data_IF_890637542234
#
_entry.id   IF_890637542234
#
_cell.length_a   1.000
_cell.length_b   1.000
_cell.length_c   1.000
_cell.angle_alpha   90.00
_cell.angle_beta   90.00
_cell.angle_gamma   90.00
#
_symmetry.space_group_name_H-M   'P 1'
#
loop_
_entity.id
_entity.type
_entity.pdbx_description
1 polymer ?
#
# COMPACT_ATOMS: atom_id res chain seq x y z
N UNK A 1 5.14 17.16 3.70
CA UNK A 1 3.77 17.91 4.02
C UNK A 1 3.60 18.98 2.71
N UNK A 2 4.31 20.09 2.00
CA UNK A 2 3.47 20.81 0.87
C UNK A 2 2.63 19.81 0.07
N UNK A 3 3.07 18.98 -0.01
CA UNK A 3 2.46 18.15 -1.77
C UNK A 3 0.71 17.61 -1.29
N UNK A 4 0.56 17.33 0.34
CA UNK A 4 -0.15 16.74 0.88
C UNK A 4 -1.69 17.23 0.20
N UNK A 5 -1.91 18.82 0.16
CA UNK A 5 -3.05 19.13 -0.20
C UNK A 5 -3.06 18.98 -1.86
N UNK A 6 -2.09 19.18 -2.64
CA UNK A 6 -2.03 19.00 -3.97
C UNK A 6 -2.78 17.38 -4.11
N UNK A 7 -1.94 16.12 -3.33
CA UNK A 7 -2.82 14.71 -3.47
C UNK A 7 -3.83 14.43 -3.50
N UNK A 8 -4.45 15.43 -1.81
CA UNK A 8 -6.07 14.93 -1.49
C UNK A 8 -6.97 15.88 -2.11
N UNK A 9 -6.43 17.12 -2.68
CA UNK A 9 -7.27 18.10 -3.95
C UNK A 9 -7.83 16.75 -5.53
N UNK A 10 -6.63 16.31 -5.90
CA UNK A 10 -6.86 15.59 -6.90
C UNK A 10 -7.47 13.96 -6.83
N UNK A 11 -7.46 13.11 -5.30
CA UNK A 11 -8.16 12.58 -5.56
C UNK A 11 -9.57 12.67 -5.08
N UNK A 12 -9.47 13.65 -4.42
CA UNK A 12 -11.21 13.81 -3.79
C UNK A 12 -11.62 14.55 -5.23
N UNK A 13 -10.97 15.01 -6.17
CA UNK A 13 -12.03 15.11 -7.51
C UNK A 13 -11.79 14.04 -8.32
N UNK A 14 -10.83 12.59 -8.28
CA UNK A 14 -10.59 11.89 -9.31
C UNK A 14 -11.77 10.70 -8.26
N UNK A 15 -12.15 10.42 -7.11
CA UNK A 15 -13.35 10.07 -6.98
C UNK A 15 -14.51 10.57 -6.82
N UNK A 16 -14.81 11.52 -6.56
CA UNK A 16 -16.20 12.31 -7.70
C UNK A 16 -16.58 12.20 -9.14
N UNK A 17 -15.55 12.28 -9.81
CA UNK A 17 -15.87 11.73 -11.29
C UNK A 17 -15.89 10.29 -10.98
N UNK A 18 -15.28 9.59 -10.52
CA UNK A 18 -15.53 8.33 -10.95
C UNK A 18 -17.03 7.66 -10.30
N UNK A 19 -17.51 8.30 -9.09
CA UNK A 19 -18.53 8.09 -8.88
C UNK A 19 -19.81 8.43 -9.90
N UNK A 20 -19.47 9.64 -10.68
CA UNK A 20 -20.62 10.64 -11.91
C UNK A 20 -20.77 9.36 -12.60
N UNK A 21 -19.28 9.21 -13.19
CA UNK A 21 -19.20 7.70 -14.01
C UNK A 21 -19.75 6.71 -13.79
N UNK A 22 -19.51 6.00 -12.67
CA UNK A 22 -20.15 4.65 -12.68
C UNK A 22 -21.65 4.65 -12.72
N UNK A 23 -22.20 5.89 -11.91
CA UNK A 23 -23.81 6.51 -11.87
C UNK A 23 -24.17 6.54 -13.33
N UNK A 24 -23.48 7.04 -14.07
CA UNK A 24 -24.20 7.45 -15.90
C UNK A 24 -23.76 6.16 -16.93
N UNK A 25 -22.50 5.69 -16.68
CA UNK A 25 -21.99 4.89 -17.83
C UNK A 25 -21.86 3.65 -17.27
N UNK A 26 -22.15 2.87 -15.61
CA UNK A 26 -22.05 1.67 -15.12
C UNK A 26 -21.11 1.08 -16.28
N UNK A 27 -20.06 1.58 -16.52
CA UNK A 27 -18.58 1.09 -17.42
C UNK A 27 -17.81 1.15 -16.67
N UNK A 28 -16.89 -0.26 -16.24
CA UNK A 28 -15.43 -0.63 -15.59
C UNK A 28 -14.12 0.31 -16.05
N UNK A 29 -14.44 0.10 -17.80
CA UNK A 29 -13.74 1.12 -18.68
C UNK A 29 -13.46 2.13 -18.42
N UNK A 30 -14.62 2.91 -18.03
CA UNK A 30 -14.63 4.76 -18.33
C UNK A 30 -14.12 4.61 -16.62
N UNK A 31 -14.68 4.03 -15.76
CA UNK A 31 -14.05 4.37 -13.79
C UNK A 31 -12.09 4.32 -14.30
N UNK A 32 -11.64 3.16 -14.78
CA UNK A 32 -10.17 3.03 -15.36
C UNK A 32 -9.77 3.80 -15.68
N UNK A 33 -10.21 4.36 -17.00
CA UNK A 33 -9.68 5.43 -17.62
C UNK A 33 -9.85 6.92 -16.68
N UNK A 34 -10.60 7.54 -16.19
CA UNK A 34 -10.63 8.01 -15.27
C UNK A 34 -9.67 8.00 -14.28
N UNK A 35 -9.36 6.97 -13.54
CA UNK A 35 -8.53 6.51 -12.64
C UNK A 35 -6.67 7.14 -13.37
N UNK A 36 -6.24 6.55 -14.49
CA UNK A 36 -4.73 6.28 -15.10
C UNK A 36 -5.18 7.94 -15.38
N UNK A 37 -5.78 8.52 -16.25
CA UNK A 37 -5.75 10.25 -16.52
C UNK A 37 -5.52 11.13 -15.20
N UNK A 38 -6.51 11.24 -14.12
CA UNK A 38 -6.29 11.85 -12.53
C UNK A 38 -4.71 11.52 -12.30
N UNK A 39 -4.29 10.06 -12.63
CA UNK A 39 -2.87 9.92 -12.15
C UNK A 39 -1.67 10.63 -12.82
N UNK A 40 -2.03 10.51 -14.11
CA UNK A 40 -1.28 11.40 -14.94
C UNK A 40 -1.56 12.89 -14.76
N UNK A 41 -2.48 13.48 -14.57
CA UNK A 41 -2.55 15.30 -13.88
C UNK A 41 -1.81 15.18 -12.76
N UNK A 42 -1.99 14.01 -11.91
CA UNK A 42 -1.12 14.22 -10.74
C UNK A 42 0.20 14.36 -10.49
N UNK A 43 0.70 13.64 -11.49
CA UNK A 43 1.97 13.52 -11.57
C UNK A 43 2.63 14.56 -12.01
N UNK A 44 2.07 15.53 -13.17
CA UNK A 44 2.37 16.30 -14.14
C UNK A 44 2.25 17.56 -12.86
N UNK A 45 1.03 18.04 -11.98
CA UNK A 45 1.31 18.89 -11.25
C UNK A 45 2.38 19.31 -9.89
N UNK A 46 2.97 17.35 -9.79
CA UNK A 46 3.58 17.04 -8.51
C UNK A 46 4.83 17.77 -9.63
N UNK A 47 5.09 17.49 -10.53
CA UNK A 47 6.43 17.68 -11.43
C UNK A 47 6.67 19.38 -11.25
N UNK A 48 5.33 19.67 -11.97
CA UNK A 48 5.28 21.34 -12.05
C UNK A 48 5.35 21.90 -10.86
N UNK A 49 4.93 21.71 -9.20
CA UNK A 49 5.46 22.38 -8.62
C UNK A 49 6.73 22.33 -7.60
N UNK A 50 7.52 20.75 -7.76
CA UNK A 50 8.52 20.95 -7.36
C UNK A 50 9.68 21.63 -8.37
N UNK A 51 9.78 21.57 -9.70
CA UNK A 51 10.05 22.19 -10.69
C UNK A 51 10.39 23.75 -10.16
N UNK A 52 8.91 24.29 -9.84
CA UNK A 52 8.95 26.00 -9.72
C UNK A 52 9.42 26.26 -8.15
N UNK A 53 9.07 25.76 -7.56
CA UNK A 53 9.97 25.98 -5.57
C UNK A 53 11.44 25.36 -5.61
N UNK A 54 11.66 24.94 -6.65
CA UNK A 54 13.57 23.78 -6.07
C UNK A 54 14.19 24.32 -7.24
N UNK A 55 14.31 25.63 -7.72
CA UNK A 55 15.10 26.14 -8.90
C UNK A 55 16.73 24.93 -9.14
N UNK A 56 17.12 23.89 -8.26
CA UNK A 56 18.17 23.29 -7.59
C UNK A 56 17.97 22.29 -8.16
N UNK A 57 16.76 21.45 -8.12
CA UNK A 57 16.67 20.49 -8.95
C UNK A 57 16.14 20.71 -10.41
N UNK A 58 17.45 19.95 -11.17
CA UNK A 58 17.81 19.90 -12.51
C UNK A 58 17.65 18.77 -12.67
N UNK A 59 16.83 17.76 -13.39
CA UNK A 59 16.87 16.40 -14.02
C UNK A 59 18.12 16.24 -14.86
N UNK A 60 18.95 17.56 -15.18
CA UNK A 60 20.15 17.08 -15.52
C UNK A 60 21.36 17.97 -14.89
N UNK A 61 21.43 16.79 -13.79
CA UNK A 61 22.81 17.26 -13.24
C UNK A 61 23.68 16.77 -14.66
N UNK A 62 24.81 17.65 -15.07
CA UNK A 62 26.07 17.30 -15.54
C UNK A 62 27.08 16.43 -14.58
N UNK A 63 27.04 16.04 -13.38
CA UNK A 63 27.89 15.78 -12.69
C UNK A 63 27.24 13.90 -12.57
N UNK A 64 28.41 13.34 -13.08
CA UNK A 64 28.63 12.08 -13.18
C UNK A 64 28.70 11.48 -11.95
N UNK A 65 27.76 10.52 -11.10
CA UNK A 65 27.93 9.61 -10.26
C UNK A 65 29.67 9.06 -10.18
N UNK A 66 30.25 8.68 -9.41
CA UNK A 66 31.50 8.22 -9.22
C UNK A 66 31.02 6.55 -8.80
N UNK A 67 31.97 5.66 -9.76
CA UNK A 67 32.02 4.16 -9.49
C UNK A 67 31.56 3.70 -8.50
N UNK A 68 31.69 4.05 -7.03
CA UNK A 68 31.58 3.44 -5.51
C UNK A 68 30.11 4.01 -5.43
N UNK A 69 29.58 4.90 -5.66
CA UNK A 69 28.34 5.30 -5.28
C UNK A 69 27.50 5.09 -6.29
N UNK A 70 27.58 4.76 -7.34
CA UNK A 70 26.89 3.91 -8.47
C UNK A 70 26.42 2.38 -7.42
N UNK A 71 27.57 1.96 -7.33
CA UNK A 71 27.70 0.52 -6.99
C UNK A 71 27.04 0.80 -5.56
N UNK A 72 26.90 1.48 -4.71
CA UNK A 72 25.88 1.67 -3.51
C UNK A 72 24.81 1.87 -3.65
N UNK A 73 24.00 2.31 -4.85
CA UNK A 73 22.93 2.48 -5.17
C UNK A 73 22.39 1.33 -6.00
N UNK A 74 23.18 0.47 -7.11
CA UNK A 74 22.97 -0.61 -7.06
C UNK A 74 22.59 -1.27 -6.19
N UNK A 75 23.23 -1.90 -5.25
CA UNK A 75 22.78 -2.58 -3.83
C UNK A 75 21.81 -2.47 -3.26
N UNK A 76 21.73 -1.31 -3.41
CA UNK A 76 20.52 -0.78 -2.21
C UNK A 76 19.48 -1.03 -3.20
N UNK A 77 19.35 -0.59 -4.31
CA UNK A 77 17.99 -0.46 -5.29
C UNK A 77 18.02 -2.03 -5.43
N UNK A 78 18.92 -3.12 -5.79
CA UNK A 78 18.30 -4.38 -5.87
C UNK A 78 18.15 -5.34 -4.78
N UNK A 79 18.30 -4.65 -3.08
CA UNK A 79 17.21 -5.37 -2.22
C UNK A 79 16.21 -4.75 -1.89
N UNK A 80 15.67 -3.69 -2.20
CA UNK A 80 14.37 -2.90 -2.59
C UNK A 80 13.49 -3.49 -3.54
N UNK A 81 14.01 -3.86 -4.58
CA UNK A 81 13.53 -5.09 -6.08
C UNK A 81 13.24 -6.09 -5.35
N UNK A 82 13.76 -7.07 -4.54
CA UNK A 82 13.79 -8.23 -4.40
C UNK A 82 12.97 -7.98 -2.76
N UNK A 83 12.69 -7.30 -2.20
CA UNK A 83 11.65 -6.94 -1.12
C UNK A 83 10.00 -6.83 -1.79
N UNK A 84 10.32 -5.97 -2.77
CA UNK A 84 8.90 -5.39 -3.47
C UNK A 84 8.45 -6.69 -4.51
N UNK A 85 9.25 -7.44 -5.14
CA UNK A 85 8.62 -8.37 -5.92
C UNK A 85 7.96 -9.63 -4.45
N UNK A 86 8.64 -9.53 -3.61
CA UNK A 86 8.51 -10.92 -2.36
C UNK A 86 7.07 -10.05 -2.06
N UNK A 87 7.03 -9.16 -2.07
CA UNK A 87 5.33 -8.54 -1.27
C UNK A 87 4.40 -8.25 -2.31
N UNK A 88 4.80 -8.09 -3.39
CA UNK A 88 3.79 -8.88 -4.72
C UNK A 88 3.32 -9.76 -4.41
N UNK A 89 4.25 -10.92 -4.47
CA UNK A 89 4.50 -12.13 -4.67
C UNK A 89 3.10 -12.55 -3.73
N UNK A 90 3.25 -12.31 -2.40
CA UNK A 90 2.50 -12.30 -1.27
C UNK A 90 1.01 -11.68 -1.53
N UNK A 91 1.26 -10.69 -1.94
CA UNK A 91 -0.44 -10.40 -1.73
C UNK A 91 -1.06 -10.41 -3.21
N UNK A 92 -0.17 -10.75 -4.03
CA UNK A 92 -1.01 -11.08 -5.50
C UNK A 92 -1.53 -12.18 -5.77
N UNK A 93 -0.62 -13.31 -5.22
CA UNK A 93 -0.98 -14.96 -5.49
C UNK A 93 -2.10 -15.48 -5.18
N UNK A 94 -2.17 -14.41 -4.32
CA UNK A 94 -3.66 -15.64 -3.65
C UNK A 94 -4.95 -15.01 -4.47
N UNK A 95 -4.96 -13.91 -5.23
CA UNK A 95 -6.22 -13.54 -5.84
C UNK A 95 -5.87 -14.44 -7.14
N UNK A 96 -4.66 -15.03 -7.33
CA UNK A 96 -4.66 -15.55 -9.04
C UNK A 96 -4.87 -17.16 -8.95
N UNK A 97 -4.65 -17.75 -7.46
CA UNK A 97 -4.69 -18.76 -7.34
C UNK A 97 -6.09 -19.17 -7.19
N UNK A 98 -6.86 -18.15 -6.53
CA UNK A 98 -8.32 -18.24 -6.03
C UNK A 98 -9.45 -18.35 -7.42
N UNK A 99 -9.02 -17.23 -8.02
CA UNK A 99 -8.91 -17.06 -9.54
C UNK A 99 -9.63 -18.39 -10.58
N UNK A 100 -8.25 -18.78 -10.68
CA UNK A 100 -7.95 -19.88 -11.39
C UNK A 100 -8.25 -21.13 -10.88
N UNK A 101 -8.64 -21.53 -9.65
CA UNK A 101 -8.42 -22.55 -9.12
C UNK A 101 -9.97 -23.16 -8.44
N UNK A 102 -10.61 -22.02 -8.39
CA UNK A 102 -12.16 -21.72 -7.52
C UNK A 102 -13.07 -21.12 -8.83
N UNK A 103 -13.00 -20.23 -8.66
CA UNK A 103 -13.75 -19.26 -9.44
C UNK A 103 -13.82 -17.59 -9.26
N UNK A 104 -13.85 -16.72 -10.62
CA UNK A 104 -13.94 -15.59 -10.11
C UNK A 104 -14.61 -14.81 -9.20
N UNK A 105 -16.00 -15.86 -9.02
CA UNK A 105 -17.14 -15.30 -8.03
C UNK A 105 -16.82 -15.20 -6.44
N UNK A 106 -15.61 -16.44 -6.26
CA UNK A 106 -15.18 -16.44 -5.49
C UNK A 106 -13.71 -15.65 -4.83
N UNK A 107 -12.81 -14.88 -5.92
CA UNK A 107 -12.07 -13.79 -6.22
C UNK A 107 -12.99 -12.34 -5.70
N UNK A 108 -14.03 -12.44 -6.16
CA UNK A 108 -15.13 -11.32 -5.53
C UNK A 108 -15.40 -11.36 -4.18
N UNK A 109 -15.61 -12.42 -3.62
CA UNK A 109 -16.14 -12.55 -2.02
C UNK A 109 -14.66 -12.39 -1.50
N UNK A 110 -13.55 -12.12 -1.71
CA UNK A 110 -12.30 -12.93 -1.37
C UNK A 110 -12.18 -11.08 -0.89
N UNK A 111 -12.19 -10.18 -2.37
CA UNK A 111 -11.71 -9.09 -2.24
C UNK A 111 -12.51 -8.17 -1.13
N UNK A 112 -13.79 -9.04 -0.88
CA UNK A 112 -14.15 -7.77 0.48
C UNK A 112 -13.17 -7.86 1.65
N UNK A 113 -13.11 -9.48 1.84
CA UNK A 113 -12.14 -9.62 3.08
C UNK A 113 -11.07 -8.96 3.02
N UNK A 114 -10.39 -8.45 1.46
CA UNK A 114 -8.89 -7.76 1.24
C UNK A 114 -9.58 -6.59 1.33
N UNK A 115 -10.76 -5.97 1.58
CA UNK A 115 -10.83 -4.44 1.77
C UNK A 115 -10.75 -3.81 3.22
N UNK A 116 -11.36 -5.06 4.13
CA UNK A 116 -11.41 -4.90 5.37
C UNK A 116 -9.83 -4.66 6.16
N UNK A 117 -9.17 -6.08 5.56
CA UNK A 117 -7.79 -6.19 6.06
C UNK A 117 -6.25 -5.28 5.47
N UNK A 118 -7.08 -4.64 4.36
CA UNK A 118 -6.09 -3.26 3.74
C UNK A 118 -6.45 -2.43 4.41
N UNK A 119 -7.51 -1.95 5.00
CA UNK A 119 -7.84 -0.45 5.70
C UNK A 119 -6.99 -0.92 6.98
N UNK A 120 -7.17 -2.29 7.24
CA UNK A 120 -6.62 -2.08 9.11
C UNK A 120 -5.03 -2.07 9.00
N UNK A 121 -4.70 -2.55 7.71
CA UNK A 121 -3.13 -3.11 7.78
C UNK A 121 -2.66 -1.90 7.22
N UNK A 122 -3.55 -0.91 6.89
CA UNK A 122 -2.88 0.91 6.08
C UNK A 122 -3.00 1.54 7.88
N UNK A 123 -3.75 1.29 8.37
CA UNK A 123 -3.78 2.28 10.01
C UNK A 123 -2.44 1.50 10.62
N UNK A 124 -2.08 0.30 10.85
CA UNK A 124 -0.79 -0.27 11.05
C UNK A 124 0.39 0.10 10.68
N UNK A 125 0.07 0.16 9.15
CA UNK A 125 1.50 0.67 8.77
C UNK A 125 1.81 2.13 8.73
N UNK A 126 0.93 3.06 9.11
CA UNK A 126 0.79 4.11 9.43
C UNK A 126 1.41 4.64 10.85
N UNK A 127 1.34 3.81 11.74
CA UNK A 127 1.81 3.69 12.95
C UNK A 127 3.23 3.25 13.24
N UNK A 128 3.32 2.32 12.20
CA UNK A 128 5.04 2.23 12.54
C UNK A 128 5.69 3.03 11.23
N UNK A 129 5.44 3.34 10.17
CA UNK A 129 6.22 4.82 9.69
C UNK A 129 6.01 5.69 10.58
N UNK A 130 5.05 6.06 11.56
CA UNK A 130 5.75 7.07 12.20
C UNK A 130 7.12 7.33 13.77
N UNK A 131 7.25 5.67 13.62
CA UNK A 131 8.53 5.49 14.26
C UNK A 131 9.46 4.66 13.61
N UNK A 132 9.36 4.65 12.19
CA UNK A 132 10.39 4.48 11.22
C UNK A 132 11.50 5.26 10.98
N UNK A 133 11.08 6.76 11.39
CA UNK A 133 12.34 7.67 11.09
C UNK A 133 12.99 7.71 12.07
N UNK A 134 12.79 7.43 13.58
CA UNK A 134 13.32 7.02 14.79
C UNK A 134 14.31 6.13 14.78
N UNK A 135 13.63 4.96 14.70
CA UNK A 135 14.68 3.56 14.28
C UNK A 135 15.86 3.98 13.32
N UNK A 136 15.66 4.73 11.88
CA UNK A 136 16.55 4.83 11.01
C UNK A 136 18.18 5.71 11.47
N UNK A 137 17.44 6.07 12.42
CA UNK A 137 18.50 7.41 13.33
C UNK A 137 19.60 6.24 14.55
N UNK A 138 18.94 5.23 14.92
CA UNK A 138 19.32 4.64 16.27
C UNK A 138 20.32 3.79 15.55
N UNK A 139 19.77 3.37 14.22
CA UNK A 139 20.42 2.16 12.96
C UNK A 139 21.55 2.98 12.63
N UNK A 140 21.35 4.16 12.59
CA UNK A 140 22.89 4.83 12.04
C UNK A 140 23.90 5.31 12.49
N UNK A 141 23.35 5.80 13.97
CA UNK A 141 24.48 6.18 15.07
C UNK A 141 24.94 5.39 16.35
N UNK A 142 23.94 4.13 16.69
CA UNK A 142 24.03 3.35 17.83
C UNK A 142 24.90 1.98 17.77
N UNK A 143 25.17 1.72 18.71
CA UNK A 143 25.97 0.21 18.64
C UNK A 143 25.55 -0.68 17.87
N UNK A 144 26.03 -1.94 18.01
CA UNK A 144 24.68 -3.14 17.10
C UNK A 144 24.10 -3.62 18.39
N UNK A 145 24.44 -3.56 19.94
CA UNK A 145 23.85 -3.97 21.17
C UNK A 145 22.22 -3.68 21.36
N UNK A 146 22.10 -1.98 21.16
CA UNK A 146 21.22 -1.30 21.37
C UNK A 146 20.21 -1.22 19.46
N UNK A 147 20.86 -1.83 18.42
CA UNK A 147 20.38 -1.83 17.35
C UNK A 147 19.62 -3.04 17.62
N UNK A 148 20.02 -4.14 18.36
CA UNK A 148 19.41 -5.77 18.70
C UNK A 148 18.26 -5.01 19.55
N UNK A 149 18.69 -4.33 20.65
CA UNK A 149 17.17 -4.42 21.59
C UNK A 149 16.02 -3.77 21.03
N UNK A 150 16.41 -2.74 20.41
CA UNK A 150 15.28 -1.71 19.64
C UNK A 150 14.61 -2.73 18.50
N UNK A 151 14.92 -4.02 17.71
CA UNK A 151 14.53 -4.65 16.99
C UNK A 151 13.89 -5.71 17.75
N UNK A 152 14.63 -6.38 18.80
CA UNK A 152 13.71 -7.50 19.62
C UNK A 152 12.46 -6.64 20.04
N UNK A 153 12.50 -5.00 20.47
CA UNK A 153 10.93 -4.47 20.80
C UNK A 153 10.42 -4.01 20.03
N UNK A 154 10.68 -3.66 18.70
CA UNK A 154 9.87 -3.61 17.66
C UNK A 154 8.77 -4.89 17.10
N UNK A 155 10.05 -5.51 16.75
CA UNK A 155 9.61 -7.27 16.81
C UNK A 155 8.23 -8.03 17.79
N UNK A 156 8.72 -7.65 18.70
CA UNK A 156 7.50 -8.00 20.04
C UNK A 156 6.26 -7.24 20.28
N UNK A 157 6.55 -6.08 19.64
CA UNK A 157 5.01 -4.97 19.42
C UNK A 157 4.22 -5.41 18.18
N UNK A 158 5.44 -5.85 17.10
CA UNK A 158 4.16 -6.09 15.41
C UNK A 158 4.11 -7.58 15.87
N UNK A 159 4.27 -8.24 16.46
CA UNK A 159 3.91 -9.79 16.88
C UNK A 159 2.52 -9.94 17.62
N UNK A 160 2.37 -8.57 18.54
CA UNK A 160 1.66 -8.69 19.70
C UNK A 160 0.87 -7.62 18.83
N UNK A 161 0.47 -7.25 17.60
CA UNK A 161 -0.36 -5.95 17.18
C UNK A 161 -1.13 -7.10 16.07
N UNK A 162 0.16 -7.92 15.61
CA UNK A 162 -0.46 -8.68 14.70
C UNK A 162 -1.56 -10.14 15.12
N UNK A 163 -0.58 -10.51 16.28
CA UNK A 163 -1.73 -11.68 17.15
C UNK A 163 -2.82 -11.07 17.41
N UNK A 164 -3.13 -10.26 17.19
CA UNK A 164 -4.78 -9.53 17.65
C UNK A 164 -5.68 -9.61 16.73
N UNK A 165 -4.58 -8.58 15.70
CA UNK A 165 -5.87 -8.69 14.34
C UNK A 165 -5.82 -9.73 14.24
N UNK A 166 -4.92 -10.98 14.12
CA UNK A 166 -5.48 -12.45 13.15
C UNK A 166 -6.50 -13.03 14.09
N UNK A 167 -6.58 -12.77 15.57
CA UNK A 167 -8.04 -13.07 16.10
C UNK A 167 -9.08 -12.44 15.83
N UNK A 168 -8.82 -11.21 15.89
CA UNK A 168 -10.07 -10.34 15.37
C UNK A 168 -10.95 -10.92 14.21
N UNK A 169 -9.69 -10.80 13.00
CA UNK A 169 -10.49 -11.66 11.93
C UNK A 169 -10.86 -12.88 11.98
N UNK A 170 -10.42 -13.52 12.65
CA UNK A 170 -10.76 -15.05 12.56
C UNK A 170 -12.12 -15.45 13.29
N UNK A 171 -12.27 -14.66 14.20
CA UNK A 171 -13.83 -14.14 15.23
C UNK A 171 -14.49 -13.07 14.68
N UNK A 172 -14.37 -12.43 14.25
CA UNK A 172 -15.29 -11.10 13.32
C UNK A 172 -15.54 -11.31 12.06
N UNK A 173 -15.03 -11.61 11.42
CA UNK A 173 -15.47 -11.54 10.04
C UNK A 173 -16.26 -11.30 9.31
N UNK A 174 -16.61 -13.12 9.66
CA UNK A 174 -17.94 -13.19 9.27
C UNK A 174 -18.89 -12.60 9.35
N UNK A 175 -19.28 -12.55 10.85
CA UNK A 175 -20.51 -11.99 11.73
C UNK A 175 -20.27 -10.30 11.24
N UNK A 176 -18.88 -9.76 10.89
CA UNK A 176 -19.24 -8.02 10.10
C UNK A 176 -19.54 -8.50 8.40
N UNK A 177 -19.08 -9.41 8.01
CA UNK A 177 -19.61 -9.25 6.35
C UNK A 177 -21.18 -9.70 6.50
N UNK A 178 -21.32 -10.64 6.89
CA UNK A 178 -22.46 -10.84 6.73
C UNK A 178 -23.90 -10.70 7.52
N UNK A 179 -23.86 -9.86 9.00
CA UNK A 179 -24.90 -9.61 9.72
C UNK A 179 -24.95 -7.80 9.45
N UNK A 180 -23.77 -7.08 9.18
CA UNK A 180 -23.75 -5.72 9.43
C UNK A 180 -23.18 -4.88 8.24
N UNK A 181 -22.56 -5.66 7.41
CA UNK A 181 -21.80 -4.93 6.14
C UNK A 181 -22.53 -5.25 4.86
N UNK A 182 -22.34 -6.53 4.13
CA UNK A 182 -22.66 -6.65 3.03
C UNK A 182 -23.98 -7.90 2.70
N UNK A 183 -23.99 -8.40 3.70
CA UNK A 183 -25.22 -9.97 3.80
C UNK A 183 -24.67 -10.88 3.42
N UNK A 184 -24.92 -12.33 4.25
CA UNK A 184 -24.50 -13.51 4.06
C UNK A 184 -24.24 -14.17 2.74
N UNK A 185 -25.17 -13.55 1.59
CA UNK A 185 -24.66 -13.83 0.31
C UNK A 185 -23.35 -13.53 0.37
N UNK A 186 -22.21 -13.10 0.40
CA UNK A 186 -20.77 -12.57 0.41
C UNK A 186 -19.82 -13.31 1.47
N UNK A 187 -20.48 -14.14 2.21
CA UNK A 187 -19.56 -14.84 2.99
C UNK A 187 -19.19 -16.40 2.08
N UNK A 188 -18.24 -16.43 2.41
CA UNK A 188 -17.37 -17.69 2.43
C UNK A 188 -17.90 -18.74 2.70
N UNK A 189 -18.82 -20.02 2.33
CA UNK A 189 -19.48 -20.66 2.80
C UNK A 189 -18.90 -22.11 3.42
N UNK A 190 -18.68 -22.36 4.19
CA UNK A 190 -18.09 -24.01 4.98
C UNK A 190 -18.60 -24.78 4.19
N UNK A 191 -17.41 -25.19 3.29
CA UNK A 191 -18.10 -26.15 1.90
C UNK A 191 -17.64 -25.98 0.35
N UNK A 192 -17.06 -24.51 0.58
CA UNK A 192 -16.42 -24.07 -1.36
C UNK A 192 -15.25 -24.23 -1.29
N UNK A 193 -14.13 -24.46 0.15
CA UNK A 193 -12.76 -24.47 -0.09
C UNK A 193 -12.38 -26.08 -0.44
#
# INVERSE_FOLDING_TARGET
FRLIPINVSINCVQTLLQIIALLIWKSYIVYLTIQIGCSIVLMAAQNLYITKKYDKVTFYSKDRLTGAQKQEIQKNISGLIVAKIGDYLVNSTDNLIITKLVSLVATGIYSNYLLIRNLINGYISALFAGVTAGIGNIVAVENDEKKLDVFNTMFFIAFFIYSIEATCFMCLFNPFIGEIWIGEKYLFRTGTV
#
